data_IF_071598782074
#
_entry.id   IF_071598782074
#
_cell.length_a   1.000
_cell.length_b   1.000
_cell.length_c   1.000
_cell.angle_alpha   90.00
_cell.angle_beta   90.00
_cell.angle_gamma   90.00
#
_symmetry.space_group_name_H-M   'P 1'
#
loop_
_entity.id
_entity.type
_entity.pdbx_description
1 polymer ?
#
# COMPACT_ATOMS: atom_id res chain seq x y z
N UNK A 1 33.44 -23.40 23.94
CA UNK A 1 32.64 -22.33 23.39
C UNK A 1 31.55 -23.06 23.59
N UNK A 2 30.11 -22.45 24.49
CA UNK A 2 28.45 -22.59 24.58
C UNK A 2 28.18 -21.81 23.04
N UNK A 3 27.49 -22.73 22.23
CA UNK A 3 27.07 -21.69 21.29
C UNK A 3 25.12 -21.32 21.77
N UNK A 4 25.29 -19.71 21.69
CA UNK A 4 23.89 -19.45 22.20
C UNK A 4 22.52 -19.52 21.59
N UNK A 5 22.24 -20.26 21.74
CA UNK A 5 20.94 -20.34 20.55
C UNK A 5 19.85 -19.22 20.95
N UNK A 6 19.20 -19.05 19.37
CA UNK A 6 18.68 -17.80 19.51
C UNK A 6 17.32 -17.81 19.16
N UNK A 7 16.96 -17.90 20.35
CA UNK A 7 15.31 -18.26 20.00
C UNK A 7 14.72 -17.35 19.68
N UNK A 8 14.13 -17.28 18.65
CA UNK A 8 13.41 -16.09 17.96
C UNK A 8 12.31 -16.40 18.34
N UNK A 9 12.33 -15.23 19.42
CA UNK A 9 10.64 -15.20 20.33
C UNK A 9 9.51 -15.04 19.18
N UNK A 10 8.57 -15.95 19.38
CA UNK A 10 7.10 -16.17 18.31
C UNK A 10 6.70 -15.20 18.88
N UNK A 11 7.06 -13.60 18.18
CA UNK A 11 6.21 -12.10 18.40
C UNK A 11 4.65 -12.90 17.84
N UNK A 12 3.52 -12.73 18.48
CA UNK A 12 2.02 -12.56 18.33
C UNK A 12 2.17 -11.28 17.45
N UNK A 13 1.65 -11.53 16.38
CA UNK A 13 1.46 -10.50 15.16
C UNK A 13 0.13 -10.21 15.68
N UNK A 14 -0.14 -9.28 16.12
CA UNK A 14 -1.41 -8.03 16.25
C UNK A 14 -2.30 -8.16 15.08
N UNK A 15 -3.30 -8.29 14.79
CA UNK A 15 -4.37 -8.29 13.92
C UNK A 15 -4.35 -6.54 13.56
N UNK A 16 -3.65 -5.39 14.44
CA UNK A 16 -3.76 -3.97 13.94
C UNK A 16 -2.59 -3.77 13.56
N UNK A 17 -1.97 -4.29 13.42
CA UNK A 17 -0.13 -3.80 13.49
C UNK A 17 -0.14 -3.37 11.44
N UNK A 18 -0.21 -2.17 11.41
CA UNK A 18 0.03 -1.63 10.30
C UNK A 18 1.17 -1.49 9.85
N UNK A 19 1.47 -1.96 8.69
CA UNK A 19 2.86 -1.76 7.66
C UNK A 19 2.90 -0.08 6.95
N UNK A 20 4.12 0.71 7.53
CA UNK A 20 4.20 1.86 6.99
C UNK A 20 4.70 1.65 5.59
N UNK A 21 4.11 2.94 4.70
CA UNK A 21 4.97 3.34 3.43
C UNK A 21 5.20 4.88 3.34
N UNK A 22 6.59 5.13 3.55
CA UNK A 22 6.67 6.78 3.27
C UNK A 22 6.83 7.35 2.13
N UNK A 23 5.74 7.10 1.04
CA UNK A 23 6.46 8.32 -0.13
C UNK A 23 7.24 9.36 0.75
N UNK A 24 7.50 9.94 -0.66
CA UNK A 24 8.07 11.59 -1.14
C UNK A 24 7.35 11.83 -1.82
N UNK A 25 6.56 12.88 -1.70
CA UNK A 25 5.66 13.47 -2.49
C UNK A 25 6.51 15.30 -3.17
N UNK A 26 6.05 15.94 -4.33
CA UNK A 26 6.41 16.84 -4.46
C UNK A 26 4.96 18.19 -3.89
N UNK A 27 6.03 19.44 -3.78
CA UNK A 27 4.97 20.07 -3.28
C UNK A 27 3.71 20.61 -3.32
N UNK A 28 3.24 20.30 -4.91
CA UNK A 28 1.68 20.64 -5.36
C UNK A 28 1.14 19.43 -5.16
N UNK A 29 1.55 17.96 -5.33
CA UNK A 29 0.89 16.87 -4.67
C UNK A 29 0.89 16.32 -2.86
N UNK A 30 1.29 17.52 -2.36
CA UNK A 30 1.40 17.29 -1.16
C UNK A 30 0.21 18.48 -0.46
N UNK A 31 -0.16 19.71 -1.55
CA UNK A 31 -0.65 20.67 -1.06
C UNK A 31 -2.37 20.07 -1.83
N UNK A 32 -2.06 19.27 -2.87
CA UNK A 32 -3.87 18.35 -3.29
C UNK A 32 -3.62 17.69 -1.97
N UNK A 33 -3.52 16.61 -0.95
CA UNK A 33 -3.59 15.93 -0.51
C UNK A 33 -3.98 16.33 0.79
N UNK A 34 -3.39 17.23 1.37
CA UNK A 34 -3.43 18.27 2.42
C UNK A 34 -4.88 18.82 1.90
N UNK A 35 -5.43 19.54 1.10
CA UNK A 35 -6.95 20.00 0.45
C UNK A 35 -7.51 19.15 0.85
N UNK A 36 -7.41 17.97 -0.03
CA UNK A 36 -8.74 16.90 0.46
C UNK A 36 -9.05 16.45 1.48
N UNK A 37 -7.79 16.10 2.34
CA UNK A 37 -7.31 15.52 3.70
C UNK A 37 -8.58 16.36 4.66
N UNK A 38 -8.55 17.81 4.65
CA UNK A 38 -9.33 18.51 4.91
C UNK A 38 -10.44 18.51 4.99
N UNK A 39 -11.07 18.56 3.64
CA UNK A 39 -11.98 18.15 2.76
C UNK A 39 -13.22 17.12 3.68
N UNK A 40 -12.64 15.90 3.73
CA UNK A 40 -13.01 14.57 4.06
C UNK A 40 -12.97 14.79 5.76
N UNK A 41 -12.48 15.50 6.15
CA UNK A 41 -12.25 15.18 7.68
C UNK A 41 -11.74 14.27 8.31
N UNK A 42 -10.45 13.94 7.86
CA UNK A 42 -9.07 13.33 7.50
C UNK A 42 -7.84 13.92 7.68
N UNK A 43 -6.69 12.72 8.93
CA UNK A 43 -5.56 13.31 8.53
C UNK A 43 -4.88 12.83 7.24
N UNK A 44 -4.21 13.90 6.95
CA UNK A 44 -3.05 13.34 5.33
C UNK A 44 -2.57 12.07 4.98
N UNK A 45 -2.67 11.64 6.33
CA UNK A 45 -1.88 10.14 6.81
C UNK A 45 -3.00 8.90 5.98
N UNK A 46 -4.35 9.17 6.76
CA UNK A 46 -5.30 8.27 7.02
C UNK A 46 -5.48 8.59 5.08
N UNK A 47 -5.86 9.53 5.24
CA UNK A 47 -6.48 10.12 3.47
C UNK A 47 -5.17 9.08 2.37
N UNK A 48 -4.12 9.40 2.47
CA UNK A 48 -2.93 8.26 1.79
C UNK A 48 -3.19 6.71 1.66
N UNK A 49 -3.32 6.62 3.17
CA UNK A 49 -3.34 5.47 2.86
C UNK A 49 -4.41 4.37 2.57
N UNK A 50 -5.66 5.35 2.77
CA UNK A 50 -7.15 5.01 1.77
C UNK A 50 -7.06 5.27 0.24
N UNK A 51 -6.48 6.21 -0.10
CA UNK A 51 -5.90 6.33 -1.74
C UNK A 51 -5.34 5.25 -2.05
N UNK A 52 -4.39 4.82 -1.57
CA UNK A 52 -3.33 3.47 -1.76
C UNK A 52 -4.52 2.29 -1.88
N UNK A 53 -5.05 2.08 -0.51
CA UNK A 53 -6.07 1.15 -0.72
C UNK A 53 -6.86 1.02 -1.90
N UNK A 54 -7.21 2.30 -2.23
CA UNK A 54 -8.24 2.35 -3.20
C UNK A 54 -7.80 1.78 -4.58
N UNK A 55 -6.25 2.27 -4.95
CA UNK A 55 -5.55 2.26 -5.97
C UNK A 55 -5.08 0.76 -5.87
N UNK A 56 -4.28 -0.13 -5.51
CA UNK A 56 -4.04 -1.40 -5.14
C UNK A 56 -4.95 -2.06 -5.40
N UNK A 57 -6.37 -1.46 -5.01
CA UNK A 57 -7.50 -2.69 -5.39
C UNK A 57 -8.10 -2.25 -6.92
N UNK A 58 -7.94 -1.49 -7.75
CA UNK A 58 -8.75 -1.12 -8.70
C UNK A 58 -8.11 -1.42 -9.96
N UNK A 59 -8.44 -2.38 -10.55
CA UNK A 59 -8.44 -2.87 -11.66
C UNK A 59 -7.35 -2.14 -12.60
N UNK A 60 -8.13 -1.08 -13.11
CA UNK A 60 -7.86 0.06 -13.91
C UNK A 60 -6.59 0.68 -13.85
N UNK A 61 -6.25 0.92 -12.02
CA UNK A 61 -5.42 1.60 -11.93
C UNK A 61 -4.59 0.76 -12.09
N UNK A 62 -4.08 -0.51 -11.50
CA UNK A 62 -3.11 -1.55 -11.77
C UNK A 62 -2.56 -1.82 -12.93
N UNK A 63 -3.62 -2.08 -13.83
CA UNK A 63 -3.48 -1.77 -15.52
C UNK A 63 -2.61 -1.10 -15.93
N UNK A 64 -3.11 0.22 -15.30
CA UNK A 64 -2.13 1.57 -16.09
C UNK A 64 -1.22 1.68 -15.29
N UNK A 65 -0.90 1.28 -13.94
CA UNK A 65 1.02 1.28 -13.65
C UNK A 65 1.52 0.34 -14.15
N UNK A 66 0.97 -1.37 -14.45
CA UNK A 66 1.76 -1.98 -15.40
C UNK A 66 1.83 -1.45 -16.94
N UNK A 67 1.20 -1.01 -17.54
CA UNK A 67 1.41 -0.51 -19.43
C UNK A 67 2.33 0.28 -19.16
N UNK A 68 2.66 1.63 -17.74
CA UNK A 68 3.63 2.46 -18.21
C UNK A 68 5.00 1.94 -17.06
N UNK A 69 4.95 1.15 -16.55
CA UNK A 69 6.14 0.83 -15.48
C UNK A 69 6.36 -0.77 -15.28
N UNK A 70 5.87 -1.68 -15.83
CA UNK A 70 6.69 -2.90 -15.64
C UNK A 70 7.89 -2.98 -16.55
N UNK A 71 8.77 -3.71 -16.12
CA UNK A 71 10.18 -3.48 -16.15
C UNK A 71 10.22 -5.56 -16.98
N UNK A 72 9.37 -6.79 -15.90
CA UNK A 72 9.49 -7.72 -16.20
C UNK A 72 8.47 -8.43 -16.20
N UNK A 73 7.86 -9.19 -17.20
CA UNK A 73 6.63 -9.60 -17.31
C UNK A 73 6.01 -11.03 -16.15
N UNK A 74 7.21 -10.91 -15.72
CA UNK A 74 7.32 -12.87 -14.68
C UNK A 74 6.65 -12.07 -13.73
N UNK A 75 6.89 -10.68 -13.12
CA UNK A 75 5.57 -10.32 -12.22
C UNK A 75 4.61 -9.30 -12.20
N UNK A 76 4.20 -9.93 -13.65
CA UNK A 76 3.27 -9.49 -13.99
C UNK A 76 1.80 -9.66 -13.09
N UNK A 77 1.09 -8.63 -13.06
CA UNK A 77 0.12 -8.80 -11.90
C UNK A 77 -0.93 -9.36 -12.89
N UNK A 78 -1.90 -10.02 -12.55
CA UNK A 78 -3.40 -10.22 -13.32
C UNK A 78 -4.65 -10.54 -12.03
N UNK A 79 -5.14 -9.22 -12.20
CA UNK A 79 -6.05 -9.12 -10.79
C UNK A 79 -7.34 -9.95 -10.91
N UNK A 80 -7.94 -10.84 -10.00
CA UNK A 80 -9.23 -11.46 -10.11
C UNK A 80 -9.97 -10.71 -9.36
N UNK A 81 -11.07 -10.25 -9.72
CA UNK A 81 -12.35 -9.62 -8.88
C UNK A 81 -13.06 -10.99 -8.62
N UNK A 82 -13.12 -11.48 -7.08
CA UNK A 82 -13.65 -12.38 -6.54
C UNK A 82 -15.03 -11.28 -5.34
N UNK A 83 -16.39 -10.99 -5.57
CA UNK A 83 -17.10 -10.60 -5.02
C UNK A 83 -16.47 -8.94 -4.62
N UNK A 84 -16.08 -8.57 -5.45
CA UNK A 84 -15.89 -6.78 -5.22
C UNK A 84 -14.53 -6.91 -4.53
N UNK A 85 -13.91 -8.08 -4.13
CA UNK A 85 -12.24 -7.71 -3.42
C UNK A 85 -11.48 -8.39 -5.08
N UNK A 86 -9.99 -7.18 -5.38
CA UNK A 86 -9.20 -7.88 -6.30
C UNK A 86 -8.43 -9.02 -5.20
N UNK A 87 -7.71 -9.71 -6.10
CA UNK A 87 -6.51 -10.83 -5.35
C UNK A 87 -5.59 -10.94 -6.77
N UNK A 88 -4.61 -10.92 -6.13
CA UNK A 88 -3.26 -11.00 -7.19
C UNK A 88 -2.24 -11.66 -6.21
#
# INVERSE_FOLDING_TARGET
MKKKVNVEGNRKLRSDKKTRVNPSLDQDTHKKLKKLAISCDMTKTMLAAEIIEMAVNNESVIEWFQKKYNVDDVYRIIPVNINGKIYY
#
